data_IF_485375314273
#
_entry.id   IF_485375314273
#
_cell.length_a   1.000
_cell.length_b   1.000
_cell.length_c   1.000
_cell.angle_alpha   90.00
_cell.angle_beta   90.00
_cell.angle_gamma   90.00
#
_symmetry.space_group_name_H-M   'P 1'
#
loop_
_entity.id
_entity.type
_entity.pdbx_description
1 polymer ?
#
# COMPACT_ATOMS: atom_id res chain seq x y z
N UNK A 1 14.65 -4.15 -3.31
CA UNK A 1 14.17 -2.97 -2.01
C UNK A 1 15.32 -2.46 -1.61
N UNK A 2 15.84 -0.74 -2.13
CA UNK A 2 16.19 -0.26 -1.21
C UNK A 2 16.47 -0.17 0.20
N UNK A 3 17.25 -0.39 1.08
CA UNK A 3 17.62 -0.03 2.66
C UNK A 3 17.59 1.46 3.02
N UNK A 4 16.12 1.98 3.55
CA UNK A 4 16.27 3.18 3.93
C UNK A 4 17.17 4.29 2.76
N UNK A 5 16.56 4.14 1.88
CA UNK A 5 16.87 4.61 0.26
C UNK A 5 17.11 6.32 0.90
N UNK A 6 16.14 6.99 1.55
CA UNK A 6 15.74 8.21 1.28
C UNK A 6 17.16 8.63 2.64
N UNK A 7 17.10 8.40 4.04
CA UNK A 7 17.97 8.33 4.54
C UNK A 7 19.40 8.31 4.52
N UNK A 8 19.32 7.00 3.79
CA UNK A 8 21.14 7.15 2.74
C UNK A 8 21.16 8.26 2.01
N UNK A 9 20.62 8.69 1.36
CA UNK A 9 20.30 10.03 0.29
C UNK A 9 20.83 11.44 1.23
N UNK A 10 20.22 11.33 2.31
CA UNK A 10 20.01 12.82 3.28
C UNK A 10 21.61 12.63 3.79
N UNK A 11 22.17 11.53 3.71
CA UNK A 11 23.36 11.42 4.51
C UNK A 11 24.38 11.62 3.90
N UNK A 12 24.36 10.88 2.47
CA UNK A 12 25.28 10.81 1.29
C UNK A 12 25.54 12.27 0.63
N UNK A 13 24.61 13.14 0.82
CA UNK A 13 24.72 14.66 0.26
C UNK A 13 24.38 15.43 1.04
N UNK A 14 24.70 15.01 2.45
CA UNK A 14 24.62 16.35 3.38
C UNK A 14 23.02 16.85 3.68
N UNK A 15 22.10 16.60 3.13
CA UNK A 15 20.99 16.83 2.56
C UNK A 15 20.10 18.06 3.93
N UNK A 16 20.38 19.02 4.56
CA UNK A 16 19.76 19.11 5.61
C UNK A 16 19.29 20.75 5.76
N UNK A 17 18.40 21.11 6.31
CA UNK A 17 17.79 22.90 6.11
C UNK A 17 18.79 23.62 6.37
N UNK A 18 19.87 23.29 7.46
CA UNK A 18 21.14 24.26 7.59
C UNK A 18 22.54 23.84 6.92
N UNK A 19 22.44 23.15 5.52
CA UNK A 19 23.55 22.88 4.83
C UNK A 19 22.44 23.16 3.33
N UNK A 20 21.65 23.33 3.27
CA UNK A 20 21.36 24.26 2.29
C UNK A 20 21.64 25.50 1.55
N UNK A 21 22.28 25.82 0.77
CA UNK A 21 23.04 26.82 0.35
C UNK A 21 23.27 26.97 -1.01
N UNK A 22 23.42 28.34 -1.57
CA UNK A 22 23.31 28.49 -2.80
C UNK A 22 25.19 28.44 -3.47
N UNK A 23 26.42 28.10 -2.59
CA UNK A 23 27.31 28.04 -2.92
C UNK A 23 27.84 26.46 -2.39
N UNK A 24 26.82 25.77 -2.34
CA UNK A 24 26.54 24.18 -1.69
C UNK A 24 27.46 23.33 -2.92
N UNK A 25 28.15 22.40 -2.70
CA UNK A 25 29.05 22.11 -3.83
C UNK A 25 28.11 20.13 -4.37
N UNK A 26 27.08 20.14 -3.45
CA UNK A 26 26.38 18.77 -3.90
C UNK A 26 25.05 19.52 -4.64
N UNK A 27 24.95 19.23 -5.65
CA UNK A 27 24.05 19.66 -6.47
C UNK A 27 22.94 18.50 -6.52
N UNK A 28 21.78 18.77 -6.35
CA UNK A 28 20.24 17.75 -6.32
C UNK A 28 19.72 17.99 -8.28
N UNK A 29 19.39 16.80 -8.89
CA UNK A 29 18.66 16.64 -10.19
C UNK A 29 17.67 17.72 -10.34
N UNK A 30 17.18 18.86 -8.76
CA UNK A 30 15.96 19.81 -8.92
C UNK A 30 16.86 20.81 -8.74
N UNK A 31 18.29 20.96 -9.07
CA UNK A 31 19.07 22.28 -8.95
C UNK A 31 19.08 22.64 -7.39
N UNK A 32 18.56 22.29 -6.64
CA UNK A 32 19.24 22.72 -4.86
C UNK A 32 20.55 22.40 -4.77
N UNK A 33 20.97 23.21 -3.67
CA UNK A 33 22.40 22.79 -3.82
C UNK A 33 22.62 22.75 -2.26
N UNK A 34 23.51 21.97 -1.52
CA UNK A 34 23.55 21.56 -0.34
C UNK A 34 25.60 21.59 -0.06
N UNK A 35 26.34 22.01 0.80
CA UNK A 35 26.85 22.27 1.91
C UNK A 35 27.56 20.78 1.79
N UNK A 36 28.66 20.13 1.11
CA UNK A 36 29.30 19.21 1.90
C UNK A 36 29.39 19.46 3.66
N UNK A 37 30.18 20.39 3.57
CA UNK A 37 30.74 20.70 5.65
C UNK A 37 30.24 21.99 5.82
N UNK A 38 29.96 22.17 7.21
CA UNK A 38 30.32 21.10 8.14
C UNK A 38 28.63 20.32 8.16
N UNK A 39 28.46 19.10 8.73
CA UNK A 39 28.03 17.93 9.16
C UNK A 39 26.52 18.97 9.30
N UNK A 40 25.15 18.33 8.86
CA UNK A 40 24.30 19.17 8.93
C UNK A 40 23.25 18.37 10.14
N UNK A 41 22.66 18.93 10.35
CA UNK A 41 21.17 18.62 11.53
C UNK A 41 20.96 17.19 11.75
N UNK A 42 20.13 16.99 10.47
CA UNK A 42 19.25 15.99 9.09
C UNK A 42 20.16 15.03 9.34
N UNK A 43 21.09 14.45 8.57
CA UNK A 43 22.32 13.56 8.29
C UNK A 43 22.98 13.66 9.71
N UNK A 44 23.45 14.01 10.87
CA UNK A 44 23.53 13.43 12.09
C UNK A 44 22.98 12.85 12.79
N UNK A 45 21.79 13.24 12.45
CA UNK A 45 20.60 12.32 13.33
C UNK A 45 19.86 11.01 12.80
N UNK A 46 20.17 10.88 11.65
CA UNK A 46 20.48 9.86 10.80
C UNK A 46 21.68 8.97 11.10
N UNK A 47 22.37 9.66 10.93
CA UNK A 47 23.64 8.45 11.28
C UNK A 47 23.58 8.21 12.89
N UNK A 48 23.27 8.71 13.63
CA UNK A 48 23.02 8.09 14.76
C UNK A 48 21.94 7.18 14.98
N UNK A 49 20.85 7.09 14.53
CA UNK A 49 19.63 6.80 14.87
C UNK A 49 19.90 4.98 13.40
N UNK A 50 20.59 5.59 12.43
CA UNK A 50 20.86 4.07 11.41
C UNK A 50 21.69 3.63 12.77
N UNK A 51 23.26 3.83 13.25
CA UNK A 51 24.10 3.47 14.01
C UNK A 51 23.16 2.49 14.95
N UNK A 52 22.73 3.43 15.50
CA UNK A 52 21.97 2.58 17.08
C UNK A 52 20.97 1.40 16.42
N UNK A 53 20.33 1.26 15.68
CA UNK A 53 19.26 0.36 14.79
C UNK A 53 20.42 -1.00 14.82
N UNK A 54 21.91 -0.56 13.93
CA UNK A 54 22.46 -1.85 13.75
C UNK A 54 23.38 -2.47 14.88
N UNK A 55 23.51 -1.51 16.19
CA UNK A 55 23.87 -1.99 17.54
C UNK A 55 22.91 -3.00 17.75
N UNK A 56 21.36 -2.18 17.53
CA UNK A 56 19.98 -3.64 18.21
C UNK A 56 20.29 -4.55 17.35
N UNK A 57 20.14 -4.29 16.23
CA UNK A 57 20.26 -5.69 15.03
C UNK A 57 21.41 -6.55 15.42
N UNK A 58 22.46 -6.75 15.63
CA UNK A 58 23.37 -7.48 15.99
C UNK A 58 23.57 -7.85 16.84
N UNK A 59 23.15 -7.46 18.31
CA UNK A 59 22.30 -8.06 19.71
C UNK A 59 21.45 -9.15 19.90
N UNK A 60 20.58 -8.30 18.58
CA UNK A 60 19.22 -9.69 18.34
C UNK A 60 19.65 -10.99 17.66
N UNK A 61 21.00 -11.18 16.76
CA UNK A 61 21.34 -12.32 16.19
C UNK A 61 22.01 -13.07 17.90
N UNK A 62 22.44 -12.41 18.34
CA UNK A 62 22.71 -13.48 19.54
C UNK A 62 21.41 -13.68 20.56
N UNK A 63 20.57 -13.47 20.64
CA UNK A 63 19.10 -14.03 21.15
C UNK A 63 18.46 -15.01 21.12
N UNK A 64 18.06 -15.83 21.52
CA UNK A 64 16.78 -16.73 21.44
C UNK A 64 15.52 -15.89 21.08
N UNK A 65 14.95 -15.65 20.01
CA UNK A 65 14.02 -15.15 19.30
C UNK A 65 12.72 -15.17 19.73
N UNK A 66 12.39 -16.30 20.50
CA UNK A 66 10.90 -16.27 21.46
C UNK A 66 11.48 -15.62 23.33
N UNK A 67 12.69 -14.87 23.28
CA UNK A 67 12.85 -14.49 24.26
C UNK A 67 12.28 -12.97 24.50
N UNK A 68 11.94 -12.46 25.98
CA UNK A 68 11.04 -11.12 26.02
C UNK A 68 12.48 -10.27 25.34
N UNK A 69 13.44 -10.23 25.76
CA UNK A 69 14.55 -9.23 25.46
C UNK A 69 14.28 -9.18 24.23
N UNK A 70 14.71 -10.52 23.30
CA UNK A 70 14.56 -9.96 21.86
C UNK A 70 13.28 -9.86 20.82
N UNK A 71 11.53 -9.50 22.01
CA UNK A 71 10.73 -8.90 21.88
C UNK A 71 10.96 -7.51 21.62
N UNK A 72 11.26 -7.18 22.75
CA UNK A 72 11.58 -5.58 22.80
C UNK A 72 12.60 -5.05 22.16
N UNK A 73 13.60 -5.81 21.80
CA UNK A 73 14.84 -4.98 20.82
C UNK A 73 14.32 -5.00 19.59
N UNK A 74 13.39 -6.16 19.32
CA UNK A 74 12.72 -6.17 17.82
C UNK A 74 11.65 -5.19 17.66
N UNK A 75 10.86 -5.09 18.47
CA UNK A 75 10.10 -3.60 18.26
C UNK A 75 11.09 -2.37 18.17
N UNK A 76 12.01 -2.31 20.00
CA UNK A 76 12.72 -0.78 19.26
C UNK A 76 13.64 -0.76 17.88
N UNK A 77 14.00 -1.95 17.55
CA UNK A 77 14.35 -1.47 16.31
C UNK A 77 13.37 -1.03 15.00
N UNK A 78 12.46 -1.82 15.03
CA UNK A 78 11.04 -1.22 14.17
C UNK A 78 11.11 -0.18 14.45
N UNK A 79 10.96 0.81 15.49
CA UNK A 79 10.59 2.20 15.87
C UNK A 79 11.47 2.91 15.13
N UNK A 80 13.26 2.73 15.51
CA UNK A 80 14.12 3.59 15.17
C UNK A 80 13.94 3.50 13.18
N UNK A 81 14.25 2.20 12.83
CA UNK A 81 13.51 1.97 11.39
C UNK A 81 12.06 3.10 10.36
N UNK A 82 11.02 3.38 11.09
CA UNK A 82 10.02 3.96 11.04
C UNK A 82 10.21 5.33 11.42
N UNK A 83 10.78 5.73 12.61
CA UNK A 83 11.59 7.38 12.46
C UNK A 83 12.29 7.51 11.51
N UNK A 84 13.14 6.78 11.49
CA UNK A 84 14.46 7.34 10.14
C UNK A 84 14.16 7.29 9.33
N UNK A 85 12.86 6.48 8.24
CA UNK A 85 12.34 6.80 6.82
C UNK A 85 11.19 7.95 7.01
N UNK A 86 10.78 8.30 8.07
CA UNK A 86 9.60 9.32 8.07
C UNK A 86 10.44 10.35 8.24
N UNK A 87 11.50 11.01 8.52
CA UNK A 87 12.54 12.07 8.90
C UNK A 87 12.62 12.68 7.14
N UNK A 88 12.53 12.49 6.23
CA UNK A 88 12.19 12.85 4.67
C UNK A 88 10.86 13.35 4.40
N UNK A 89 9.63 12.80 5.38
CA UNK A 89 8.43 13.28 4.76
C UNK A 89 8.23 13.99 5.68
N UNK A 90 9.09 14.19 7.16
CA UNK A 90 8.46 15.57 7.47
C UNK A 90 9.29 16.45 7.37
N UNK A 91 10.03 16.91 6.72
CA UNK A 91 10.38 17.72 6.13
C UNK A 91 9.81 18.73 4.61
N UNK A 92 9.05 18.07 4.28
CA UNK A 92 7.67 18.34 3.36
C UNK A 92 6.35 18.41 3.95
N UNK A 93 6.30 18.13 5.32
CA UNK A 93 4.92 18.50 6.49
C UNK A 93 5.02 20.25 6.70
N UNK A 94 4.43 21.01 6.20
CA UNK A 94 4.16 22.56 6.75
C UNK A 94 3.57 22.63 8.04
N UNK A 95 3.37 21.72 8.93
CA UNK A 95 3.59 21.86 10.16
C UNK A 95 4.38 21.79 10.73
N UNK A 96 6.03 21.26 10.49
CA UNK A 96 7.01 20.47 10.94
C UNK A 96 7.72 21.78 11.13
N UNK A 97 8.31 22.03 12.11
CA UNK A 97 9.40 22.81 12.61
C UNK A 97 10.68 23.49 12.05
N UNK A 98 11.17 21.86 11.12
CA UNK A 98 11.70 21.81 10.24
C UNK A 98 11.70 21.44 8.84
N UNK A 99 10.39 22.32 8.52
CA UNK A 99 9.74 22.13 7.19
C UNK A 99 10.43 22.93 6.23
N UNK A 100 11.09 22.45 4.79
CA UNK A 100 12.01 23.22 4.00
C UNK A 100 11.81 21.55 2.75
N UNK A 101 10.77 22.88 1.80
CA UNK A 101 10.71 21.80 0.88
C UNK A 101 11.40 21.55 0.05
N UNK A 102 12.66 22.36 -0.38
CA UNK A 102 13.78 22.07 -0.91
C UNK A 102 14.62 20.72 -0.62
N UNK A 103 14.62 20.50 0.80
CA UNK A 103 15.19 19.24 1.18
C UNK A 103 14.27 17.98 0.57
N UNK A 104 13.11 18.67 0.88
CA UNK A 104 11.99 17.58 0.49
C UNK A 104 12.46 16.76 -1.06
N UNK A 105 12.35 17.91 -1.78
CA UNK A 105 11.90 17.94 -3.38
C UNK A 105 13.38 17.42 -4.01
N UNK A 106 14.78 17.75 -3.04
CA UNK A 106 15.91 17.47 -3.57
C UNK A 106 16.12 16.45 -3.18
N UNK A 107 15.55 15.32 -1.88
CA UNK A 107 15.34 14.03 -1.95
C UNK A 107 15.02 13.10 -2.53
N UNK A 108 13.61 13.70 -3.10
CA UNK A 108 12.81 12.50 -3.78
C UNK A 108 13.96 12.80 -5.01
N UNK A 109 14.19 13.87 -5.79
CA UNK A 109 15.09 13.69 -7.25
C UNK A 109 15.96 12.79 -7.06
N UNK A 110 17.13 13.34 -6.39
CA UNK A 110 17.94 11.92 -5.89
C UNK A 110 17.40 10.42 -6.04
N UNK A 111 16.21 10.24 -5.18
CA UNK A 111 15.74 9.11 -4.78
C UNK A 111 15.33 8.91 -6.64
N UNK A 112 14.68 9.81 -7.14
CA UNK A 112 14.71 8.95 -8.50
C UNK A 112 15.42 9.02 -9.71
N UNK A 113 16.22 9.60 -9.46
CA UNK A 113 17.73 9.39 -10.25
C UNK A 113 18.50 7.93 -9.70
N UNK A 114 18.42 8.33 -8.49
CA UNK A 114 18.65 5.93 -8.20
C UNK A 114 17.98 5.30 -8.97
N UNK A 115 16.56 5.33 -9.03
CA UNK A 115 16.11 4.15 -9.54
C UNK A 115 16.34 4.46 -10.76
N UNK A 116 16.54 5.24 -11.53
CA UNK A 116 16.23 5.28 -13.29
C UNK A 116 17.25 5.01 -13.51
N UNK A 117 18.63 5.22 -12.56
CA UNK A 117 19.88 4.79 -13.09
C UNK A 117 20.12 3.15 -12.65
N UNK A 118 19.53 2.28 -11.31
CA UNK A 118 19.07 1.40 -11.27
C UNK A 118 18.55 0.86 -12.30
N UNK A 119 17.18 1.08 -12.90
CA UNK A 119 16.62 0.05 -14.04
C UNK A 119 17.37 0.66 -15.20
N UNK A 120 18.35 1.67 -15.59
CA UNK A 120 19.00 1.60 -17.25
C UNK A 120 20.11 0.30 -16.69
N UNK A 121 20.61 0.36 -15.35
CA UNK A 121 21.94 -0.58 -14.80
C UNK A 121 21.14 -2.25 -15.33
N UNK A 122 20.20 -1.63 -14.49
CA UNK A 122 19.70 -3.86 -14.74
C UNK A 122 19.25 -4.19 -16.37
N UNK A 123 18.69 -3.78 -17.13
CA UNK A 123 18.92 -3.32 -18.75
C UNK A 123 20.41 -4.10 -19.20
N UNK A 124 21.26 -2.54 -19.02
CA UNK A 124 22.73 -3.26 -19.27
C UNK A 124 23.27 -4.98 -18.84
N UNK A 125 22.52 -5.24 -17.97
CA UNK A 125 22.90 -6.63 -17.35
C UNK A 125 22.09 -7.53 -17.72
N UNK A 126 21.20 -7.35 -18.94
CA UNK A 126 20.52 -8.39 -19.14
C UNK A 126 18.87 -8.51 -18.46
N UNK A 127 19.16 -7.83 -17.87
CA UNK A 127 17.33 -8.26 -16.43
C UNK A 127 16.57 -7.10 -16.96
N UNK A 128 15.03 -8.02 -17.05
CA UNK A 128 13.76 -7.00 -17.27
C UNK A 128 13.37 -6.57 -16.46
N UNK A 129 13.13 -5.14 -16.06
CA UNK A 129 12.45 -3.91 -14.91
C UNK A 129 10.89 -4.76 -15.52
N UNK A 130 10.33 -5.08 -14.78
CA UNK A 130 8.32 -5.36 -14.98
C UNK A 130 7.82 -4.09 -14.30
N UNK A 131 8.77 -3.68 -13.15
CA UNK A 131 8.03 -2.45 -12.03
C UNK A 131 8.62 -1.61 -11.24
N UNK A 132 8.49 -0.66 -10.62
CA UNK A 132 9.12 0.36 -9.94
C UNK A 132 8.38 0.59 -9.36
N UNK A 133 8.74 0.70 -7.65
CA UNK A 133 8.07 1.88 -6.50
C UNK A 133 9.31 2.39 -6.31
N UNK A 134 8.47 3.92 -5.64
CA UNK A 134 9.23 5.00 -4.41
C UNK A 134 11.01 4.12 -4.66
N UNK A 135 11.13 2.92 -3.60
CA UNK A 135 12.76 2.26 -3.23
C UNK A 135 13.06 1.03 -4.12
N UNK A 136 12.03 0.65 -4.44
CA UNK A 136 12.17 -0.89 -4.84
C UNK A 136 11.95 -1.10 -6.49
N UNK A 137 12.76 -2.30 -6.89
CA UNK A 137 12.37 -2.72 -8.49
C UNK A 137 12.13 -3.91 -8.12
N UNK A 138 11.36 -4.63 -9.60
CA UNK A 138 11.00 -5.73 -9.80
C UNK A 138 11.72 -6.65 -10.96
N UNK A 139 12.32 -7.06 -10.91
CA UNK A 139 13.39 -7.58 -11.91
C UNK A 139 12.83 -9.11 -12.24
N UNK A 140 13.18 -9.48 -13.54
CA UNK A 140 13.10 -11.05 -14.41
C UNK A 140 14.45 -11.39 -14.90
N UNK A 141 14.92 -12.77 -15.05
CA UNK A 141 15.90 -13.12 -15.95
C UNK A 141 17.03 -12.29 -14.76
N UNK A 142 17.59 -12.52 -13.22
CA UNK A 142 18.12 -12.26 -12.40
C UNK A 142 19.07 -12.84 -11.77
N UNK A 143 18.80 -14.44 -12.62
CA UNK A 143 19.38 -15.17 -12.15
C UNK A 143 20.91 -14.99 -13.17
N UNK A 144 22.17 -15.25 -11.96
CA UNK A 144 23.58 -15.10 -12.40
C UNK A 144 24.18 -13.45 -12.06
N UNK A 145 22.68 -13.19 -12.35
CA UNK A 145 23.25 -11.27 -12.57
C UNK A 145 22.67 -10.48 -11.78
N UNK A 146 22.42 -10.90 -10.13
CA UNK A 146 21.82 -10.10 -9.21
C UNK A 146 23.01 -9.76 -8.39
N UNK A 147 23.85 -10.80 -7.89
CA UNK A 147 24.98 -10.18 -6.95
C UNK A 147 26.34 -9.57 -7.86
N UNK A 148 26.09 -9.35 -9.39
CA UNK A 148 26.51 -8.63 -9.96
C UNK A 148 25.83 -6.55 -9.70
N UNK A 149 23.96 -6.45 -9.92
CA UNK A 149 23.92 -5.74 -9.66
C UNK A 149 23.80 -5.29 -7.92
N UNK A 150 23.66 -5.79 -7.42
CA UNK A 150 23.82 -5.48 -5.89
C UNK A 150 25.24 -4.93 -5.38
N UNK A 151 26.01 -5.40 -5.86
CA UNK A 151 27.76 -4.81 -5.91
C UNK A 151 28.16 -3.17 -6.61
N UNK A 152 26.68 -3.40 -7.88
CA UNK A 152 27.14 -2.12 -8.34
C UNK A 152 26.31 -0.89 -7.89
N UNK A 153 25.38 -1.53 -7.16
CA UNK A 153 24.28 -0.35 -5.89
C UNK A 153 24.84 0.28 -5.07
N UNK A 154 25.75 -1.07 -4.63
CA UNK A 154 26.85 -0.54 -3.05
C UNK A 154 27.95 -0.08 -3.47
N UNK A 155 28.66 -0.53 -4.39
CA UNK A 155 29.84 0.44 -5.07
C UNK A 155 29.86 2.01 -5.62
N UNK A 156 28.82 2.00 -6.81
CA UNK A 156 28.59 2.82 -7.53
C UNK A 156 28.17 3.98 -7.12
N UNK A 157 26.73 3.17 -6.30
CA UNK A 157 25.41 4.53 -5.54
C UNK A 157 25.76 4.45 -4.61
N UNK A 158 26.45 3.97 -3.60
CA UNK A 158 26.96 4.11 -2.02
C UNK A 158 25.71 4.11 -1.58
N UNK A 159 24.77 2.98 -2.11
CA UNK A 159 23.56 2.87 -1.47
C UNK A 159 23.22 1.12 -0.81
N UNK A 160 22.75 0.66 -0.18
CA UNK A 160 22.30 -0.76 0.47
C UNK A 160 21.00 -1.37 -0.34
N UNK A 161 21.01 -2.46 -1.21
CA UNK A 161 20.13 -2.93 -1.83
C UNK A 161 19.79 -4.52 -1.00
N UNK A 162 18.80 -4.97 -1.04
CA UNK A 162 18.50 -6.36 -0.63
C UNK A 162 17.30 -7.12 -1.39
N UNK A 163 17.27 -8.43 -1.92
CA UNK A 163 16.38 -9.15 -2.20
C UNK A 163 14.84 -9.11 -1.25
N UNK A 164 14.02 -8.81 -1.40
CA UNK A 164 13.30 -8.77 -0.33
C UNK A 164 12.00 -9.83 -0.29
N UNK A 165 11.55 -10.37 -1.62
CA UNK A 165 10.94 -10.90 -2.20
C UNK A 165 11.02 -12.11 -3.37
N UNK A 166 11.18 -13.25 -3.62
CA UNK A 166 11.04 -13.83 -4.91
C UNK A 166 9.40 -14.39 -5.01
N UNK A 167 9.51 -14.07 -6.90
CA UNK A 167 7.65 -14.02 -6.78
C UNK A 167 8.10 -15.50 -8.07
N UNK A 168 6.80 -16.64 -7.67
CA UNK A 168 6.41 -17.27 -8.96
C UNK A 168 5.38 -16.78 -10.07
N UNK A 169 4.70 -15.64 -9.09
CA UNK A 169 3.97 -14.90 -10.39
C UNK A 169 3.56 -13.96 -9.45
N UNK A 170 3.42 -12.83 -10.34
CA UNK A 170 2.87 -11.34 -10.28
C UNK A 170 2.28 -10.55 -10.90
N UNK A 171 1.37 -10.15 -10.46
CA UNK A 171 0.09 -8.94 -11.36
C UNK A 171 -0.04 -7.40 -10.45
N UNK A 172 0.57 -7.05 -11.63
CA UNK A 172 0.72 -5.23 -11.63
C UNK A 172 -1.24 -4.94 -11.99
N UNK A 173 -1.57 -3.91 -11.53
CA UNK A 173 -2.47 -3.22 -11.99
C UNK A 173 -1.74 -2.14 -12.23
N UNK A 174 -3.04 -1.44 -13.51
CA UNK A 174 -2.49 0.25 -13.54
C UNK A 174 -2.55 0.83 -12.97
N UNK A 175 -2.71 1.02 -11.52
CA UNK A 175 -2.46 2.35 -10.29
C UNK A 175 -1.12 1.53 -9.61
N UNK A 176 -0.43 2.39 -9.44
CA UNK A 176 0.77 2.43 -8.63
C UNK A 176 0.46 1.80 -7.21
N UNK A 177 1.22 1.17 -6.33
CA UNK A 177 1.35 0.30 -5.53
C UNK A 177 -0.12 -0.44 -5.24
N UNK A 178 -0.35 -0.66 -6.63
CA UNK A 178 -1.63 -1.96 -6.40
C UNK A 178 -1.28 -3.49 -7.05
N UNK A 179 -0.59 -4.46 -6.20
CA UNK A 179 -0.48 -5.53 -7.27
C UNK A 179 -0.52 -6.83 -6.17
N UNK A 180 -0.55 -8.05 -6.50
CA UNK A 180 -0.68 -9.12 -6.32
C UNK A 180 0.58 -10.07 -6.42
N UNK A 181 1.20 -11.04 -5.44
CA UNK A 181 2.11 -11.87 -6.33
C UNK A 181 1.98 -13.10 -5.85
N UNK A 182 2.37 -14.02 -6.00
CA UNK A 182 2.60 -15.65 -5.02
C UNK A 182 3.93 -15.56 -4.95
N UNK A 183 4.83 -16.15 -3.82
CA UNK A 183 6.23 -16.30 -3.51
C UNK A 183 6.09 -17.65 -3.47
N UNK A 184 7.85 -18.15 -3.72
CA UNK A 184 7.93 -19.38 -4.25
C UNK A 184 7.57 -20.69 -3.07
N UNK A 185 7.54 -19.87 -1.60
CA UNK A 185 6.97 -21.04 -1.17
C UNK A 185 5.11 -20.48 -0.72
N UNK A 186 4.63 -20.40 -1.45
CA UNK A 186 3.36 -20.24 -1.82
C UNK A 186 2.40 -19.49 -1.15
N UNK A 187 3.10 -18.34 -0.53
CA UNK A 187 2.26 -17.22 0.25
C UNK A 187 2.11 -16.15 -0.64
N UNK A 188 0.61 -15.89 -0.41
CA UNK A 188 0.07 -14.45 -1.04
C UNK A 188 0.36 -13.35 -0.38
N UNK A 189 0.90 -12.35 -1.44
CA UNK A 189 1.19 -11.02 -1.25
C UNK A 189 0.23 -10.28 -1.98
N UNK A 190 -0.65 -9.27 -1.21
CA UNK A 190 -1.36 -8.46 -1.91
C UNK A 190 -1.05 -6.52 -1.19
N UNK A 191 -0.58 -6.32 -2.45
CA UNK A 191 -0.35 -4.61 -1.70
C UNK A 191 -1.79 -3.62 -2.60
N UNK A 192 -2.26 -2.77 -1.29
CA UNK A 192 -3.04 -1.70 -1.75
C UNK A 192 -4.14 -2.13 -2.43
N UNK A 193 -4.49 -3.13 -2.43
CA UNK A 193 -5.67 -3.94 -3.03
C UNK A 193 -6.93 -4.13 -2.01
N UNK A 194 -8.24 -4.15 -2.64
CA UNK A 194 -9.40 -3.74 -1.54
C UNK A 194 -9.31 -4.87 -0.81
N UNK A 195 -8.30 -6.01 -0.63
CA UNK A 195 -8.81 -7.07 -0.11
C UNK A 195 -7.84 -6.90 1.42
N UNK A 196 -6.93 -6.28 1.38
CA UNK A 196 -6.05 -5.53 2.70
C UNK A 196 -6.90 -4.21 3.01
N UNK A 197 -7.94 -3.89 2.54
CA UNK A 197 -8.68 -2.31 2.70
C UNK A 197 -9.24 -2.45 3.42
N UNK A 198 -9.59 -1.94 5.18
CA UNK A 198 -10.57 -2.05 6.24
C UNK A 198 -11.55 -1.69 5.97
N UNK A 199 -11.73 -0.15 4.79
CA UNK A 199 -12.80 0.59 4.35
C UNK A 199 -14.16 -0.28 3.72
N UNK A 200 -13.52 -1.41 3.33
CA UNK A 200 -14.28 -2.39 2.22
C UNK A 200 -14.93 -3.51 2.78
N UNK A 201 -16.52 -3.88 2.18
CA UNK A 201 -16.98 -5.04 3.07
C UNK A 201 -15.97 -6.39 2.86
N UNK A 202 -16.70 -7.24 4.00
CA UNK A 202 -15.93 -8.70 4.10
C UNK A 202 -16.07 -9.17 2.94
N UNK A 203 -17.19 -9.26 2.32
CA UNK A 203 -17.59 -10.03 0.72
C UNK A 203 -16.42 -9.97 0.02
N UNK A 204 -16.56 -8.42 0.17
CA UNK A 204 -15.65 -7.98 -1.46
C UNK A 204 -13.88 -8.79 -1.37
N UNK A 205 -13.38 -8.38 0.08
CA UNK A 205 -12.08 -8.54 0.26
C UNK A 205 -12.14 -9.98 -0.15
N UNK A 206 -12.98 -10.92 0.79
CA UNK A 206 -12.76 -12.46 0.34
C UNK A 206 -12.98 -12.83 -0.91
N UNK A 207 -13.80 -12.05 -1.87
CA UNK A 207 -13.60 -12.22 -3.60
C UNK A 207 -13.02 -11.76 -3.73
N UNK A 208 -12.19 -10.83 -3.61
CA UNK A 208 -11.01 -10.26 -4.08
C UNK A 208 -9.85 -11.04 -4.28
N UNK A 209 -9.60 -11.66 -2.82
CA UNK A 209 -8.31 -12.76 -2.20
C UNK A 209 -8.42 -13.95 -3.16
N UNK A 210 -9.69 -14.29 -3.20
CA UNK A 210 -9.84 -15.77 -3.18
C UNK A 210 -9.70 -15.84 -4.87
N UNK A 211 -10.32 -14.86 -5.57
CA UNK A 211 -9.89 -14.64 -7.44
C UNK A 211 -8.29 -14.27 -7.49
N UNK A 212 -7.78 -13.58 -6.43
CA UNK A 212 -6.29 -13.49 -6.57
C UNK A 212 -5.72 -14.81 -6.23
N UNK A 213 -5.95 -15.63 -5.23
CA UNK A 213 -5.17 -16.99 -5.06
C UNK A 213 -5.16 -17.49 -6.33
N UNK A 214 -6.68 -17.74 -6.77
CA UNK A 214 -7.02 -18.82 -7.36
C UNK A 214 -6.15 -18.35 -8.82
N UNK A 215 -6.42 -16.81 -9.66
CA UNK A 215 -5.36 -16.65 -10.68
C UNK A 215 -3.83 -16.70 -10.39
N UNK A 216 -3.32 -16.80 -9.16
CA UNK A 216 -1.96 -16.76 -8.97
C UNK A 216 -1.44 -17.99 -9.13
N UNK A 217 -2.12 -18.98 -8.23
CA UNK A 217 -1.86 -20.44 -8.20
C UNK A 217 -1.74 -21.08 -9.52
N UNK A 218 -2.97 -21.24 -9.68
CA UNK A 218 -3.66 -22.07 -11.26
C UNK A 218 -2.77 -21.29 -12.75
N UNK A 219 -2.76 -19.92 -12.40
CA UNK A 219 -2.42 -19.47 -13.46
C UNK A 219 -3.36 -19.41 -14.49
N UNK A 220 -4.99 -19.66 -14.36
CA UNK A 220 -5.64 -19.52 -15.08
C UNK A 220 -6.93 -18.24 -15.17
N UNK A 221 -7.06 -17.12 -15.89
CA UNK A 221 -7.87 -16.50 -15.78
C UNK A 221 -9.43 -16.88 -15.88
N UNK A 222 -9.77 -17.96 -16.72
CA UNK A 222 -11.19 -18.58 -16.55
C UNK A 222 -11.62 -18.55 -15.29
N UNK A 223 -11.06 -19.16 -14.77
CA UNK A 223 -10.74 -19.98 -12.94
C UNK A 223 -11.19 -19.36 -12.47
N UNK A 224 -10.10 -17.70 -12.11
CA UNK A 224 -10.49 -16.94 -11.81
C UNK A 224 -11.62 -16.33 -11.96
N UNK A 225 -12.34 -15.98 -13.11
CA UNK A 225 -13.36 -15.24 -13.65
C UNK A 225 -14.68 -16.44 -12.77
N UNK A 226 -14.42 -17.54 -13.08
CA UNK A 226 -15.38 -18.61 -12.52
C UNK A 226 -15.82 -18.26 -10.72
N UNK A 227 -14.95 -18.20 -10.15
CA UNK A 227 -14.39 -17.53 -8.91
C UNK A 227 -15.19 -16.45 -8.70
N UNK A 228 -15.03 -14.92 -9.50
CA UNK A 228 -15.47 -14.29 -9.34
C UNK A 228 -16.66 -14.20 -9.32
N UNK A 229 -17.13 -14.77 -10.31
CA UNK A 229 -18.38 -15.02 -10.68
C UNK A 229 -19.64 -15.90 -9.53
N UNK A 230 -19.07 -16.69 -8.75
CA UNK A 230 -19.41 -17.16 -7.53
C UNK A 230 -19.76 -16.49 -6.55
N UNK A 231 -18.88 -15.29 -5.96
CA UNK A 231 -19.09 -14.08 -5.39
C UNK A 231 -20.43 -13.29 -6.12
N UNK A 232 -20.14 -12.77 -6.64
CA UNK A 232 -21.29 -12.04 -7.53
C UNK A 232 -22.66 -12.75 -7.36
N UNK A 233 -22.67 -14.59 -7.79
CA UNK A 233 -23.74 -14.99 -7.09
C UNK A 233 -24.54 -14.75 -5.78
N UNK A 234 -23.73 -15.46 -4.91
CA UNK A 234 -24.07 -15.17 -3.25
C UNK A 234 -24.30 -13.81 -2.84
N UNK A 235 -24.08 -12.78 -3.68
CA UNK A 235 -24.56 -11.65 -3.58
C UNK A 235 -26.15 -11.51 -4.04
N UNK A 236 -25.98 -11.93 -5.87
CA UNK A 236 -27.18 -12.02 -6.34
C UNK A 236 -28.42 -13.03 -5.63
N UNK A 237 -28.18 -13.71 -5.18
CA UNK A 237 -29.25 -14.84 -4.00
C UNK A 237 -29.47 -14.27 -2.95
N UNK A 238 -28.85 -13.07 -1.97
CA UNK A 238 -28.69 -12.66 -0.93
C UNK A 238 -27.92 -13.81 -0.11
N UNK A 239 -27.69 -14.84 -0.43
CA UNK A 239 -26.73 -16.67 0.49
C UNK A 239 -25.84 -15.72 1.19
N UNK A 240 -25.70 -14.35 1.73
CA UNK A 240 -24.52 -13.91 3.03
C UNK A 240 -25.37 -13.41 4.18
N UNK A 241 -24.27 -13.45 4.93
CA UNK A 241 -24.47 -12.76 6.38
C UNK A 241 -24.49 -11.60 6.30
N UNK A 242 -25.54 -10.43 6.66
CA UNK A 242 -25.48 -9.02 6.61
C UNK A 242 -23.96 -8.41 7.53
N UNK A 243 -23.65 -9.79 8.36
CA UNK A 243 -22.50 -9.09 8.94
C UNK A 243 -21.18 -8.99 7.78
N UNK A 244 -21.34 -9.58 6.65
CA UNK A 244 -20.41 -10.05 5.65
C UNK A 244 -20.41 -8.23 4.76
N UNK A 245 -21.54 -7.52 4.86
CA UNK A 245 -21.64 -6.32 4.26
C UNK A 245 -21.53 -5.55 5.18
N UNK A 246 -20.86 -5.52 6.26
CA UNK A 246 -20.59 -4.32 7.09
C UNK A 246 -18.98 -3.53 6.35
N UNK A 247 -19.48 -2.23 6.33
CA UNK A 247 -18.55 -1.41 5.74
C UNK A 247 -17.77 -0.01 6.75
N UNK A 248 -16.31 -0.72 7.57
CA UNK A 248 -16.01 -0.25 8.60
C UNK A 248 -15.00 1.17 8.40
N UNK A 249 -15.41 2.70 9.15
CA UNK A 249 -15.07 3.89 8.93
C UNK A 249 -14.11 4.47 10.08
N UNK A 250 -13.36 4.54 10.74
CA UNK A 250 -13.10 5.30 11.86
C UNK A 250 -12.70 6.99 11.47
N UNK A 251 -13.52 7.28 12.84
CA UNK A 251 -13.48 8.44 12.57
C UNK A 251 -12.36 9.53 13.49
N UNK A 252 -11.62 10.14 12.68
CA UNK A 252 -10.05 10.70 12.37
C UNK A 252 -9.99 11.85 13.28
N UNK A 253 -11.35 13.00 13.42
CA UNK A 253 -11.26 13.88 14.02
C UNK A 253 -12.77 14.16 14.18
N UNK A 254 -12.68 15.50 15.53
CA UNK A 254 -14.40 15.91 16.12
C UNK A 254 -15.08 15.53 14.75
N UNK A 255 -16.53 15.86 15.49
CA UNK A 255 -17.79 15.02 13.63
C UNK A 255 -18.01 16.85 13.60
N UNK A 256 -17.65 17.78 14.19
CA UNK A 256 -18.12 19.08 13.88
C UNK A 256 -16.92 19.55 12.65
N UNK A 257 -15.15 19.13 12.70
CA UNK A 257 -14.23 19.47 11.76
C UNK A 257 -14.79 18.79 10.11
N UNK A 258 -15.14 18.31 10.30
CA UNK A 258 -16.10 17.28 8.73
C UNK A 258 -16.94 18.27 8.12
N UNK A 259 -16.21 19.37 7.01
CA UNK A 259 -16.94 19.92 5.71
C UNK A 259 -17.66 18.76 4.94
N UNK A 260 -16.90 17.28 4.53
CA UNK A 260 -17.83 16.36 3.24
C UNK A 260 -18.60 15.87 4.22
N UNK A 261 -20.26 15.17 3.72
CA UNK A 261 -20.88 14.90 3.66
C UNK A 261 -20.55 12.92 3.66
N UNK A 262 -19.83 12.30 4.31
CA UNK A 262 -19.89 10.93 3.97
C UNK A 262 -20.56 9.90 5.22
N UNK A 263 -20.52 8.55 4.28
CA UNK A 263 -21.50 7.74 5.02
C UNK A 263 -21.17 7.59 6.54
N UNK A 264 -19.99 7.26 6.85
CA UNK A 264 -19.89 6.85 8.15
C UNK A 264 -19.84 8.75 9.11
N UNK A 265 -19.88 9.94 8.62
CA UNK A 265 -19.93 10.26 9.27
C UNK A 265 -21.69 11.10 9.71
N UNK A 266 -22.82 10.98 8.48
CA UNK A 266 -23.68 10.69 8.83
C UNK A 266 -24.32 9.49 9.89
N UNK A 267 -23.29 8.25 10.13
CA UNK A 267 -24.42 7.44 10.93
C UNK A 267 -23.65 7.45 12.52
N UNK A 268 -22.64 8.59 12.35
CA UNK A 268 -22.21 8.87 13.50
C UNK A 268 -23.17 10.11 14.24
N UNK A 269 -22.85 10.39 13.27
CA UNK A 269 -24.47 11.70 13.75
C UNK A 269 -25.51 11.69 14.35
N UNK A 270 -25.97 10.48 13.62
CA UNK A 270 -27.46 9.80 13.99
C UNK A 270 -27.01 9.22 15.21
N UNK A 271 -25.89 8.67 15.41
CA UNK A 271 -25.74 7.74 16.47
C UNK A 271 -25.14 8.78 17.85
N UNK A 272 -24.93 10.22 17.72
CA UNK A 272 -24.88 10.89 18.58
C UNK A 272 -25.74 11.74 18.96
N UNK A 273 -26.77 11.55 18.10
CA UNK A 273 -28.26 12.50 18.70
C UNK A 273 -29.13 11.41 19.46
N UNK A 274 -29.02 10.24 19.40
CA UNK A 274 -29.26 9.04 20.17
C UNK A 274 -28.70 8.83 21.46
N UNK A 275 -27.87 9.52 21.83
CA UNK A 275 -26.86 9.53 23.41
C UNK A 275 -25.89 8.65 22.93
N UNK A 276 -25.14 8.25 22.02
CA UNK A 276 -23.99 7.47 22.14
C UNK A 276 -23.02 8.48 21.94
N UNK A 277 -21.70 7.84 23.05
CA UNK A 277 -20.82 8.64 23.01
C UNK A 277 -19.74 8.07 21.75
N UNK A 278 -19.26 9.43 20.53
CA UNK A 278 -18.39 9.13 19.83
C UNK A 278 -17.17 10.12 19.79
N UNK A 279 -16.48 9.61 19.69
CA UNK A 279 -14.87 10.14 19.59
C UNK A 279 -13.95 9.80 18.19
N UNK A 280 -12.42 11.14 18.11
CA UNK A 280 -11.50 10.38 17.53
C UNK A 280 -10.90 9.48 17.66
N UNK A 281 -11.23 7.82 16.82
CA UNK A 281 -10.49 6.75 16.97
C UNK A 281 -11.55 5.82 16.74
N UNK A 282 -12.93 6.34 17.19
CA UNK A 282 -13.90 5.03 17.26
C UNK A 282 -14.22 4.18 15.60
N UNK A 283 -14.25 3.59 15.40
CA UNK A 283 -14.94 3.47 13.94
C UNK A 283 -16.56 2.67 14.07
N UNK A 284 -16.95 3.06 12.98
CA UNK A 284 -18.68 3.29 12.21
C UNK A 284 -18.68 2.80 11.80
N UNK A 285 -19.45 1.57 11.61
CA UNK A 285 -19.77 0.46 11.29
C UNK A 285 -21.72 0.85 10.21
N UNK A 286 -21.27 0.11 9.11
CA UNK A 286 -22.36 1.01 8.46
C UNK A 286 -23.03 -0.11 7.57
N UNK A 287 -24.37 -0.55 6.96
CA UNK A 287 -24.66 -1.13 5.93
C UNK A 287 -25.26 -0.28 4.82
N UNK A 288 -25.16 -0.19 3.49
CA UNK A 288 -25.72 0.33 2.47
C UNK A 288 -27.20 0.00 2.25
N UNK A 289 -28.23 0.79 2.47
CA UNK A 289 -29.56 0.34 2.32
C UNK A 289 -30.54 0.74 0.61
N UNK A 290 -31.08 0.28 0.53
CA UNK A 290 -31.93 0.82 -0.79
C UNK A 290 -32.74 2.38 -0.81
N UNK A 291 -32.67 3.39 -1.55
CA UNK A 291 -33.29 4.39 -1.64
C UNK A 291 -32.88 5.18 -2.42
N UNK A 292 -33.41 6.82 -2.87
CA UNK A 292 -33.14 7.57 -4.00
C UNK A 292 -31.97 8.48 -3.26
N UNK A 293 -31.18 9.15 -4.09
CA UNK A 293 -29.96 10.38 -3.87
C UNK A 293 -28.59 9.53 -3.23
N UNK A 294 -27.77 10.53 -2.97
CA UNK A 294 -26.88 10.59 -2.70
C UNK A 294 -26.15 8.97 -1.63
N UNK A 295 -25.30 8.72 -2.09
CA UNK A 295 -24.92 7.17 -1.33
C UNK A 295 -24.88 7.71 0.52
N UNK A 296 -24.68 8.93 0.90
CA UNK A 296 -24.52 9.41 2.44
C UNK A 296 -25.81 9.23 2.96
N UNK A 297 -26.84 9.33 2.10
CA UNK A 297 -28.54 9.41 2.57
C UNK A 297 -28.64 7.89 2.75
N UNK A 298 -28.43 6.47 2.33
CA UNK A 298 -28.62 5.37 1.82
C UNK A 298 -27.88 4.69 3.14
N UNK A 299 -27.80 4.87 4.14
CA UNK A 299 -26.67 4.11 4.96
C UNK A 299 -27.52 4.03 6.33
N UNK A 300 -27.20 2.79 7.12
CA UNK A 300 -27.73 2.53 8.30
C UNK A 300 -26.60 1.92 9.23
N UNK A 301 -26.63 2.18 10.59
CA UNK A 301 -25.75 1.61 11.69
C UNK A 301 -25.81 0.05 11.57
N UNK A 302 -24.71 -0.88 11.41
CA UNK A 302 -24.63 -1.86 11.02
C UNK A 302 -25.78 -2.87 11.76
N UNK A 303 -26.51 -2.69 13.13
CA UNK A 303 -26.80 -3.54 13.68
C UNK A 303 -28.50 -2.65 14.03
N UNK A 304 -28.85 -2.04 13.00
CA UNK A 304 -30.18 -1.06 12.86
C UNK A 304 -30.61 -1.99 11.29
N UNK A 305 -29.53 -1.98 10.59
CA UNK A 305 -29.97 -2.42 8.75
C UNK A 305 -30.53 -3.49 9.55
N UNK A 306 -31.81 -3.82 8.62
CA UNK A 306 -32.68 -5.36 7.98
C UNK A 306 -32.61 -5.85 6.30
N UNK A 307 -32.52 -6.92 6.26
CA UNK A 307 -32.05 -7.80 5.24
C UNK A 307 -32.70 -7.14 4.20
N UNK A 308 -34.07 -6.86 4.25
CA UNK A 308 -34.59 -6.36 3.64
C UNK A 308 -34.64 -5.00 2.79
N UNK A 309 -33.69 -4.48 3.55
CA UNK A 309 -33.70 -3.23 3.14
C UNK A 309 -32.01 -2.34 2.26
N UNK A 310 -31.38 -3.84 2.32
CA UNK A 310 -29.97 -4.20 1.57
C UNK A 310 -30.19 -3.27 0.46
N UNK A 311 -29.04 -2.34 -0.07
CA UNK A 311 -28.70 -1.86 -1.83
C UNK A 311 -27.96 -3.26 -2.43
N UNK A 312 -28.61 -4.56 -2.35
CA UNK A 312 -27.99 -5.44 -3.27
C UNK A 312 -27.29 -5.18 -4.42
N UNK A 313 -27.58 -4.12 -5.18
CA UNK A 313 -26.91 -3.85 -5.92
C UNK A 313 -25.87 -3.14 -6.08
N UNK A 314 -25.85 -2.11 -4.72
CA UNK A 314 -24.80 -1.56 -4.57
C UNK A 314 -23.62 -2.20 -4.20
N UNK A 315 -23.83 -3.26 -3.55
CA UNK A 315 -22.89 -4.49 -2.82
C UNK A 315 -22.15 -5.41 -4.23
N UNK A 316 -23.05 -5.99 -4.69
CA UNK A 316 -22.38 -6.27 -6.11
C UNK A 316 -21.93 -5.67 -7.25
N UNK A 317 -22.02 -4.68 -7.30
CA UNK A 317 -21.69 -3.54 -8.51
C UNK A 317 -20.22 -2.61 -7.44
N UNK A 318 -20.64 -2.24 -6.63
CA UNK A 318 -19.68 -0.86 -6.25
C UNK A 318 -18.51 -1.62 -4.83
N UNK A 319 -18.48 -2.99 -4.56
CA UNK A 319 -18.07 -4.27 -4.01
C UNK A 319 -17.46 -4.73 -4.34
N UNK A 320 -18.32 -5.73 -4.78
CA UNK A 320 -17.96 -7.16 -5.02
C UNK A 320 -16.85 -7.44 -6.77
N UNK A 321 -18.32 -7.00 -7.44
CA UNK A 321 -17.56 -6.68 -8.91
C UNK A 321 -16.51 -5.83 -8.90
N UNK A 322 -16.51 -4.96 -8.74
CA UNK A 322 -15.63 -3.69 -8.57
C UNK A 322 -13.83 -4.03 -7.75
N UNK A 323 -13.71 -4.59 -7.34
CA UNK A 323 -13.32 -5.84 -6.15
C UNK A 323 -12.41 -6.56 -6.96
N UNK A 324 -12.95 -7.25 -7.65
CA UNK A 324 -12.50 -8.39 -8.75
C UNK A 324 -11.89 -8.16 -10.17
N UNK A 325 -12.86 -7.09 -10.67
CA UNK A 325 -12.52 -6.39 -11.47
C UNK A 325 -11.02 -5.72 -11.95
N UNK A 326 -10.99 -5.27 -10.84
CA UNK A 326 -9.10 -4.37 -10.55
C UNK A 326 -8.23 -5.32 -11.16
N UNK A 327 -8.08 -7.20 -10.86
CA UNK A 327 -7.40 -7.98 -10.96
C UNK A 327 -7.84 -8.74 -12.28
N UNK A 328 -8.72 -8.50 -13.03
CA UNK A 328 -9.03 -9.44 -14.26
C UNK A 328 -9.04 -8.31 -15.50
N UNK A 329 -9.18 -7.23 -15.15
CA UNK A 329 -9.24 -6.19 -16.24
C UNK A 329 -7.68 -5.89 -17.27
N UNK A 330 -6.76 -6.04 -16.13
CA UNK A 330 -5.07 -6.29 -16.76
C UNK A 330 -5.13 -7.31 -17.79
N UNK A 331 -5.87 -8.55 -17.45
CA UNK A 331 -5.78 -9.82 -18.33
C UNK A 331 -7.08 -9.64 -19.53
N UNK A 332 -7.87 -8.56 -19.82
CA UNK A 332 -9.05 -8.45 -20.85
C UNK A 332 -10.24 -8.94 -20.55
N UNK A 333 -10.50 -9.32 -18.85
CA UNK A 333 -11.94 -9.32 -18.81
C UNK A 333 -12.55 -8.08 -18.59
N UNK A 334 -14.02 -7.65 -18.43
CA UNK A 334 -14.61 -6.68 -18.63
C UNK A 334 -16.12 -6.86 -17.04
N UNK A 335 -15.93 -5.84 -16.70
CA UNK A 335 -16.93 -6.09 -15.48
C UNK A 335 -18.33 -6.66 -15.77
N UNK A 336 -19.19 -6.83 -17.25
CA UNK A 336 -20.28 -7.08 -18.04
C UNK A 336 -20.17 -8.76 -17.44
N UNK A 337 -18.97 -9.71 -17.66
CA UNK A 337 -18.88 -10.90 -17.65
C UNK A 337 -18.75 -11.17 -16.27
N UNK A 338 -18.56 -10.27 -15.17
CA UNK A 338 -18.98 -11.59 -14.06
C UNK A 338 -20.20 -11.12 -13.72
N UNK A 339 -20.86 -10.43 -13.88
CA UNK A 339 -22.57 -10.00 -13.93
C UNK A 339 -23.33 -11.60 -14.90
N UNK A 340 -22.74 -11.76 -15.64
CA UNK A 340 -23.05 -12.94 -16.80
C UNK A 340 -23.59 -14.00 -16.12
N UNK A 341 -24.33 -14.63 -15.36
CA UNK A 341 -25.08 -15.55 -14.87
C UNK A 341 -26.05 -16.84 -15.50
N UNK A 342 -24.58 -17.64 -16.47
CA UNK A 342 -25.30 -18.95 -17.40
C UNK A 342 -24.42 -19.48 -18.23
N UNK A 343 -24.04 -20.54 -18.40
CA UNK A 343 -23.35 -21.04 -19.56
C UNK A 343 -24.72 -19.91 -21.20
N UNK A 344 -24.07 -20.04 -22.18
CA UNK A 344 -24.45 -19.69 -23.38
C UNK A 344 -25.90 -20.37 -23.44
N UNK A 345 -26.94 -19.74 -23.13
CA UNK A 345 -28.06 -20.01 -23.57
C UNK A 345 -28.19 -20.31 -25.12
N UNK A 346 -28.71 -20.97 -25.78
CA UNK A 346 -28.75 -21.52 -27.32
C UNK A 346 -29.67 -20.39 -28.28
N UNK A 347 -30.32 -19.02 -27.73
CA UNK A 347 -31.16 -18.50 -27.74
C UNK A 347 -29.70 -16.89 -27.81
N UNK A 348 -28.96 -17.00 -27.33
CA UNK A 348 -27.75 -15.89 -27.93
C UNK A 348 -27.41 -16.30 -29.31
N UNK A 349 -27.73 -17.38 -29.71
CA UNK A 349 -26.78 -17.51 -30.98
C UNK A 349 -28.17 -17.47 -32.43
N UNK A 350 -29.51 -17.20 -31.80
CA UNK A 350 -30.34 -16.79 -33.05
C UNK A 350 -30.59 -15.09 -33.05
#
# INVERSE_FOLDING_TARGET
DFRSMYPSLMIKYNISFDTLSEDGENISPSNYRFRKEPEGFLPYALKTLISERRRILEKLKMLNPESTEARVLDARQKAVKVISNAVYGYTGWVGARWYTREVAEATTSWGRQVILESIKKAEELGMKVIYSDTDSLFLQNYVGKLDSFLKWIEGDLGLEAKVDKIYKRVLFTEAKKKYAGITEDSRIDIVGLEAVRGDWCMIAREAQRETIKTLLVDGDVQEALKTSRRYARKIMDGDIELKQLIIWKQITRPLDEYEATQPHIVVARQLLQEGWKIQPGDKIGYIIVRGGGPLYRRVKPYFKARRDEVDWEYYLDKQVIQACIRILEPLGVKAEELKKTGEVSLTDFL
#
